data_IF_970430089430
#
_entry.id   IF_970430089430
#
_cell.length_a   1.000
_cell.length_b   1.000
_cell.length_c   1.000
_cell.angle_alpha   90.00
_cell.angle_beta   90.00
_cell.angle_gamma   90.00
#
_symmetry.space_group_name_H-M   'P 1'
#
loop_
_entity.id
_entity.type
_entity.pdbx_description
1 polymer ?
#
# COMPACT_ATOMS: atom_id res chain seq x y z
N UNK A 1 -1.03 5.47 -12.05
CA UNK A 1 -0.19 5.09 -10.87
C UNK A 1 0.37 5.90 -9.94
N UNK A 2 1.44 6.44 -10.65
CA UNK A 2 2.67 7.25 -9.82
C UNK A 2 1.48 8.57 -8.79
N UNK A 3 0.36 9.09 -9.48
CA UNK A 3 -0.01 9.90 -8.85
C UNK A 3 -0.50 9.68 -7.64
N UNK A 4 -1.38 8.41 -7.07
CA UNK A 4 -1.52 7.53 -6.23
C UNK A 4 -0.53 7.13 -4.92
N UNK A 5 0.68 6.82 -6.19
CA UNK A 5 1.96 7.17 -4.82
C UNK A 5 2.13 8.13 -4.13
N UNK A 6 2.20 9.09 -4.91
CA UNK A 6 2.79 10.52 -4.42
C UNK A 6 1.55 10.49 -3.95
N UNK A 7 0.37 10.53 -3.76
CA UNK A 7 -0.76 11.12 -2.63
C UNK A 7 -0.50 10.23 -1.34
N UNK A 8 -0.21 8.92 -1.28
CA UNK A 8 -0.02 8.10 -0.61
C UNK A 8 1.14 8.78 0.33
N UNK A 9 1.77 8.69 0.00
CA UNK A 9 3.41 8.73 0.89
C UNK A 9 3.74 9.87 0.53
N UNK A 10 3.14 11.00 0.26
CA UNK A 10 3.44 12.45 0.46
C UNK A 10 3.33 12.71 1.98
N UNK A 11 2.97 12.04 3.16
CA UNK A 11 2.55 12.33 4.34
C UNK A 11 3.76 11.99 5.04
N UNK A 12 4.45 10.79 5.07
CA UNK A 12 5.11 10.28 5.69
C UNK A 12 7.03 11.25 5.55
N UNK A 13 7.50 11.95 4.95
CA UNK A 13 8.64 12.60 4.83
C UNK A 13 8.43 13.95 5.50
N UNK A 14 7.11 14.51 5.23
CA UNK A 14 6.87 15.52 5.94
C UNK A 14 6.19 15.74 7.62
N UNK A 15 5.77 14.33 7.96
CA UNK A 15 5.14 13.95 9.07
C UNK A 15 5.69 15.07 10.57
N UNK A 16 6.71 15.22 10.69
CA UNK A 16 7.28 15.73 11.73
C UNK A 16 6.70 17.18 11.47
N UNK A 17 6.96 18.13 10.44
CA UNK A 17 6.42 18.94 10.27
C UNK A 17 4.66 20.01 10.43
N UNK A 18 4.02 18.64 9.62
CA UNK A 18 2.50 18.63 10.24
C UNK A 18 2.40 18.80 11.58
N UNK A 19 2.91 17.83 12.00
CA UNK A 19 2.54 17.18 13.58
C UNK A 19 2.85 18.58 14.52
N UNK A 20 4.13 19.38 14.08
CA UNK A 20 4.71 20.52 14.84
C UNK A 20 3.50 21.83 14.55
N UNK A 21 3.23 22.43 13.44
CA UNK A 21 2.83 22.93 13.13
C UNK A 21 0.77 23.18 13.46
N UNK A 22 0.51 21.58 13.26
CA UNK A 22 -1.37 21.08 13.47
C UNK A 22 -1.08 20.77 14.94
N UNK A 23 -0.19 20.63 15.90
CA UNK A 23 -0.12 20.22 17.01
C UNK A 23 -0.59 18.86 17.64
N UNK A 24 -0.44 18.30 16.35
CA UNK A 24 -0.57 16.72 16.45
C UNK A 24 -0.05 15.40 17.26
N UNK A 25 -1.06 14.97 18.08
CA UNK A 25 0.20 13.82 18.29
C UNK A 25 0.30 12.59 17.89
N UNK A 26 1.45 11.73 17.64
CA UNK A 26 1.56 10.68 16.65
C UNK A 26 0.28 9.67 16.31
N UNK A 27 -0.40 9.14 17.32
CA UNK A 27 -1.83 8.78 16.79
C UNK A 27 -2.33 9.59 16.36
N UNK A 28 -2.51 10.47 16.00
CA UNK A 28 -3.36 11.88 15.06
C UNK A 28 -3.22 11.68 13.57
N UNK A 29 -1.19 11.82 13.87
CA UNK A 29 -0.48 11.59 12.45
C UNK A 29 -0.96 9.91 11.63
N UNK A 30 -0.87 8.96 12.76
CA UNK A 30 -0.84 8.06 12.04
C UNK A 30 -2.68 7.68 11.54
N UNK A 31 -3.37 8.03 12.25
CA UNK A 31 -4.76 8.48 11.60
C UNK A 31 -4.81 9.14 10.24
N UNK A 32 -3.86 10.28 10.51
CA UNK A 32 -4.38 11.01 9.09
C UNK A 32 -3.90 9.64 7.54
N UNK A 33 -2.48 8.89 8.27
CA UNK A 33 -2.16 8.13 7.07
C UNK A 33 -3.30 6.60 6.89
N UNK A 34 -4.01 6.33 8.03
CA UNK A 34 -4.87 5.56 8.38
C UNK A 34 -6.47 5.79 7.46
N UNK A 35 -6.82 7.01 7.84
CA UNK A 35 -7.69 7.54 7.49
C UNK A 35 -8.13 7.23 5.37
N UNK A 36 -6.42 7.60 4.48
CA UNK A 36 -6.26 7.05 3.22
C UNK A 36 -6.93 5.75 2.71
N UNK A 37 -6.72 4.84 4.20
CA UNK A 37 -6.60 3.50 3.11
C UNK A 37 -8.14 2.91 3.89
N UNK A 38 -8.74 3.82 4.50
CA UNK A 38 -10.56 3.75 5.02
C UNK A 38 -11.56 3.13 3.98
N UNK A 39 -11.79 3.96 2.58
CA UNK A 39 -12.57 3.77 1.81
C UNK A 39 -12.48 2.61 1.08
N UNK A 40 -10.89 2.18 1.05
CA UNK A 40 -10.44 0.61 0.38
C UNK A 40 -11.23 -0.63 0.99
N UNK A 41 -11.33 -0.53 1.78
CA UNK A 41 -12.19 -1.61 2.90
C UNK A 41 -14.10 -1.78 2.49
N UNK A 42 -14.52 -0.54 1.92
CA UNK A 42 -15.74 -0.94 1.14
C UNK A 42 -15.75 -0.75 -0.01
N UNK A 43 -14.61 -0.19 -0.99
CA UNK A 43 -14.71 0.36 -2.45
C UNK A 43 -13.70 -1.14 -3.27
N UNK A 44 -13.57 -1.76 -2.64
CA UNK A 44 -12.47 -2.76 -3.05
C UNK A 44 -13.25 -3.61 -3.74
N UNK A 45 -14.07 -4.14 -3.78
CA UNK A 45 -15.37 -4.55 -4.40
C UNK A 45 -16.22 -3.90 -5.19
N UNK A 46 -16.51 -2.97 -5.08
CA UNK A 46 -17.55 -1.83 -5.57
C UNK A 46 -17.09 -0.95 -6.70
N UNK A 47 -15.76 -0.98 -6.55
CA UNK A 47 -15.30 0.02 -7.50
C UNK A 47 -15.25 -0.35 -8.89
N UNK A 48 -14.79 -2.16 -8.78
CA UNK A 48 -14.95 -2.79 -10.30
C UNK A 48 -16.15 -2.97 -10.58
N UNK A 49 -17.14 -2.96 -9.95
CA UNK A 49 -18.50 -3.37 -10.17
C UNK A 49 -18.94 -2.10 -11.17
N UNK A 50 -18.46 -0.59 -10.18
CA UNK A 50 -19.27 0.89 -10.77
C UNK A 50 -18.59 0.81 -12.04
N UNK A 51 -17.30 0.35 -12.17
CA UNK A 51 -16.29 0.45 -13.39
C UNK A 51 -17.05 -0.64 -15.11
N UNK A 52 -17.62 -1.87 -14.36
CA UNK A 52 -18.47 -2.35 -15.66
C UNK A 52 -19.20 -1.74 -15.88
N UNK A 53 -20.36 -1.06 -15.03
CA UNK A 53 -21.57 -0.58 -15.44
C UNK A 53 -21.36 0.81 -16.18
N UNK A 54 -20.72 1.70 -15.73
CA UNK A 54 -20.42 3.09 -16.20
C UNK A 54 -19.62 3.27 -16.99
N UNK A 55 -18.41 2.35 -17.12
CA UNK A 55 -17.01 2.09 -18.14
C UNK A 55 -15.87 2.84 -17.42
N UNK A 56 -14.81 2.12 -17.81
CA UNK A 56 -13.91 2.73 -16.61
C UNK A 56 -13.00 4.05 -16.93
N UNK A 57 -13.69 4.18 -17.98
CA UNK A 57 -13.14 6.24 -18.44
C UNK A 57 -14.16 7.19 -17.48
N UNK A 58 -15.33 7.23 -17.17
CA UNK A 58 -15.72 7.52 -16.47
C UNK A 58 -15.44 7.45 -15.08
N UNK A 59 -15.54 6.42 -14.69
CA UNK A 59 -14.83 6.56 -13.54
C UNK A 59 -13.38 6.45 -13.35
N UNK A 60 -12.71 6.53 -13.85
CA UNK A 60 -11.39 7.23 -13.73
C UNK A 60 -11.09 8.24 -13.54
N UNK A 61 -12.04 9.05 -14.36
CA UNK A 61 -12.44 10.59 -14.59
C UNK A 61 -12.54 11.05 -13.30
N UNK A 62 -13.44 10.46 -12.52
CA UNK A 62 -14.09 10.75 -11.44
C UNK A 62 -13.10 10.75 -10.19
N UNK A 63 -12.42 9.50 -10.08
CA UNK A 63 -11.14 8.63 -9.64
C UNK A 63 -10.84 9.43 -9.22
N UNK A 64 -9.91 10.07 -10.40
CA UNK A 64 -8.40 10.83 -10.23
C UNK A 64 -9.29 12.72 -10.11
N UNK A 65 -10.60 13.18 -10.16
CA UNK A 65 -10.87 14.50 -9.73
C UNK A 65 -10.54 14.42 -7.99
N UNK A 66 -11.60 13.20 -7.56
CA UNK A 66 -11.44 12.87 -5.99
C UNK A 66 -10.23 13.17 -5.44
N UNK A 67 -9.42 12.06 -5.70
CA UNK A 67 -7.75 12.06 -5.43
C UNK A 67 -7.16 13.12 -5.65
N UNK A 68 -7.50 13.73 -6.71
CA UNK A 68 -6.66 15.32 -6.62
C UNK A 68 -7.36 16.04 -5.37
N UNK A 69 -8.43 16.67 -5.77
CA UNK A 69 -9.64 17.54 -4.78
C UNK A 69 -8.80 16.88 -3.06
N UNK A 70 -8.86 15.72 -2.82
CA UNK A 70 -8.87 15.49 -1.76
C UNK A 70 -7.43 15.74 -1.46
N UNK A 71 -6.15 15.75 -2.23
CA UNK A 71 -4.85 16.13 -2.09
C UNK A 71 -4.92 17.44 -1.67
N UNK A 72 -5.96 18.09 -2.41
CA UNK A 72 -5.79 19.98 -2.40
C UNK A 72 -6.69 20.33 -1.22
N UNK A 73 -7.44 19.59 -0.48
CA UNK A 73 -8.24 19.93 0.96
C UNK A 73 -7.15 19.04 1.68
N UNK A 74 -6.39 18.33 1.58
CA UNK A 74 -4.93 18.00 2.60
C UNK A 74 -3.80 19.29 2.72
N UNK A 75 -3.75 20.07 1.79
CA UNK A 75 -2.77 20.43 1.26
C UNK A 75 -3.02 22.18 2.27
N UNK A 76 -3.88 22.45 2.13
CA UNK A 76 -4.42 23.79 2.93
C UNK A 76 -5.26 23.89 4.16
N UNK A 77 -5.36 22.29 4.41
CA UNK A 77 -5.93 21.76 5.66
C UNK A 77 -5.21 22.84 6.66
N UNK A 78 -5.93 23.28 7.62
CA UNK A 78 -5.19 23.40 9.34
C UNK A 78 -5.54 23.06 10.41
N UNK A 79 -6.88 21.84 9.89
CA UNK A 79 -6.44 20.95 11.43
C UNK A 79 -6.97 19.69 10.97
N UNK A 80 -6.71 18.61 11.67
CA UNK A 80 -6.74 17.59 11.82
C UNK A 80 -7.96 17.05 11.19
N UNK A 81 -9.46 17.73 11.30
CA UNK A 81 -10.45 17.40 10.74
C UNK A 81 -10.55 17.65 9.05
N UNK A 82 -10.12 18.29 8.78
CA UNK A 82 -9.61 18.75 7.04
C UNK A 82 -8.62 18.38 6.40
N UNK A 83 -7.89 17.89 7.25
CA UNK A 83 -6.81 16.68 7.09
C UNK A 83 -7.33 15.26 6.76
N UNK A 84 -7.69 14.83 7.79
CA UNK A 84 -8.27 13.99 7.27
C UNK A 84 -9.97 13.43 6.41
N UNK A 85 -10.68 14.45 6.32
CA UNK A 85 -11.83 14.73 5.55
C UNK A 85 -10.79 14.25 3.67
N UNK A 86 -9.95 15.33 3.59
CA UNK A 86 -8.69 15.21 2.80
C UNK A 86 -8.30 14.11 2.45
N UNK A 87 -7.68 13.46 3.48
CA UNK A 87 -7.00 11.58 3.38
C UNK A 87 -8.12 10.84 2.85
N UNK A 88 -9.67 10.96 3.22
CA UNK A 88 -10.75 9.53 3.27
C UNK A 88 -11.08 10.67 1.85
N UNK A 89 -11.05 12.01 1.39
CA UNK A 89 -11.83 11.77 -0.31
C UNK A 89 -10.73 11.19 -1.85
N UNK A 90 -9.80 11.45 -0.93
CA UNK A 90 -8.22 10.73 -1.56
C UNK A 90 -8.22 10.07 -1.60
N UNK A 91 -8.27 8.84 -0.70
CA UNK A 91 -8.22 7.93 -0.35
C UNK A 91 -9.43 7.02 -1.67
N UNK A 92 -10.70 7.82 -1.44
CA UNK A 92 -11.65 7.02 -2.17
C UNK A 92 -11.17 7.34 -3.80
N UNK A 93 -10.55 8.62 -4.58
CA UNK A 93 -9.99 8.63 -5.79
C UNK A 93 -9.19 7.42 -5.72
N UNK A 94 -8.36 7.23 -4.69
CA UNK A 94 -6.83 6.80 -4.72
C UNK A 94 -7.63 5.17 -5.22
N UNK A 95 -8.54 4.37 -4.24
CA UNK A 95 -8.93 2.93 -4.47
C UNK A 95 -9.09 2.83 -5.55
N UNK A 96 -10.29 3.43 -6.39
CA UNK A 96 -10.87 3.56 -7.60
C UNK A 96 -10.29 3.27 -8.54
N UNK A 97 -9.16 4.46 -8.81
CA UNK A 97 -8.52 4.24 -9.84
C UNK A 97 -7.12 3.03 -9.85
N UNK A 98 -6.45 2.64 -8.68
CA UNK A 98 -6.07 1.75 -8.69
C UNK A 98 -6.76 0.43 -9.38
N UNK A 99 -8.10 0.17 -9.42
CA UNK A 99 -8.71 -1.02 -9.95
C UNK A 99 -8.79 -0.57 -11.21
N UNK A 100 -9.49 0.55 -11.40
CA UNK A 100 -9.76 0.98 -13.23
C UNK A 100 -8.43 0.86 -13.92
N UNK A 101 -7.33 1.32 -13.65
CA UNK A 101 -6.17 1.29 -14.31
C UNK A 101 -5.96 -0.32 -14.81
N UNK A 102 -5.58 -1.16 -13.64
CA UNK A 102 -5.82 -2.34 -13.58
C UNK A 102 -6.25 -3.18 -14.60
N UNK A 103 -7.75 -2.78 -14.44
CA UNK A 103 -8.76 -2.99 -15.65
C UNK A 103 -8.65 -2.87 -16.84
N UNK A 104 -8.13 -1.80 -16.53
CA UNK A 104 -7.80 -0.77 -18.32
C UNK A 104 -6.73 -1.61 -18.77
N UNK A 105 -5.48 -2.08 -18.27
CA UNK A 105 -3.96 -2.76 -18.73
C UNK A 105 -4.73 -4.25 -19.20
N UNK A 106 -5.29 -4.70 -18.26
CA UNK A 106 -5.87 -6.23 -18.63
C UNK A 106 -6.62 -6.02 -19.95
N UNK A 107 -7.36 -4.89 -20.19
CA UNK A 107 -8.21 -5.19 -21.21
C UNK A 107 -7.30 -4.92 -22.78
N UNK A 108 -6.42 -4.11 -22.32
CA UNK A 108 -5.57 -3.41 -23.15
C UNK A 108 -4.75 -4.39 -24.27
N UNK A 109 -4.24 -5.41 -23.35
CA UNK A 109 -2.99 -6.25 -23.10
C UNK A 109 -3.61 -7.70 -22.91
N UNK A 110 -4.43 -7.52 -23.08
CA UNK A 110 -5.33 -9.03 -23.09
C UNK A 110 -4.73 -10.09 -24.66
N UNK A 111 -4.69 -11.27 -23.85
CA UNK A 111 -3.48 -12.23 -24.38
C UNK A 111 -1.90 -11.66 -25.32
N UNK A 112 -1.37 -10.49 -24.57
CA UNK A 112 -0.40 -10.32 -24.86
C UNK A 112 0.26 -9.42 -23.72
N UNK A 113 1.43 -9.62 -22.87
CA UNK A 113 2.44 -8.91 -22.61
C UNK A 113 1.69 -8.13 -21.26
N UNK A 114 0.27 -9.09 -20.48
CA UNK A 114 -0.74 -8.50 -19.77
C UNK A 114 0.53 -8.75 -18.21
N UNK A 115 1.64 -9.51 -18.03
CA UNK A 115 2.05 -9.47 -16.57
C UNK A 115 3.24 -8.54 -17.34
N UNK A 116 3.87 -8.05 -17.85
CA UNK A 116 4.42 -6.48 -18.28
C UNK A 116 4.04 -5.53 -18.30
N UNK A 117 2.77 -5.36 -18.55
CA UNK A 117 2.23 -4.26 -17.94
C UNK A 117 1.97 -4.03 -16.77
N UNK A 118 1.42 -4.92 -15.83
CA UNK A 118 1.11 -5.20 -14.52
C UNK A 118 2.68 -4.86 -14.11
N UNK A 119 3.84 -5.79 -14.28
CA UNK A 119 5.00 -5.42 -14.00
C UNK A 119 5.40 -4.38 -13.89
N UNK A 120 5.46 -3.36 -14.73
CA UNK A 120 5.70 -1.68 -14.92
C UNK A 120 4.83 -0.51 -14.30
N UNK A 121 3.32 -1.17 -14.26
CA UNK A 121 2.28 -0.43 -13.55
C UNK A 121 2.59 -0.82 -12.11
N UNK A 122 2.87 -1.73 -11.46
CA UNK A 122 3.49 -1.85 -10.10
C UNK A 122 4.75 -1.10 -9.32
N UNK A 123 5.82 -1.03 -9.83
CA UNK A 123 6.66 -0.41 -10.06
C UNK A 123 6.83 0.94 -9.47
N UNK A 124 5.36 1.75 -10.04
CA UNK A 124 5.28 3.32 -9.91
C UNK A 124 4.84 3.39 -8.24
N UNK A 125 4.98 2.37 -7.60
CA UNK A 125 4.01 2.54 -6.04
C UNK A 125 5.79 2.69 -5.62
N UNK A 126 6.89 1.53 -5.69
CA UNK A 126 7.91 1.84 -5.03
C UNK A 126 8.83 2.91 -5.23
N UNK A 127 8.60 3.70 -6.53
CA UNK A 127 9.59 4.49 -7.58
C UNK A 127 8.78 6.12 -6.73
N UNK A 128 7.88 6.11 -6.87
CA UNK A 128 6.84 7.28 -6.08
C UNK A 128 7.25 7.18 -4.44
N UNK A 129 7.38 6.38 -4.17
CA UNK A 129 7.46 6.56 -2.65
C UNK A 129 9.29 6.42 -2.93
N UNK A 130 9.60 6.13 -2.85
CA UNK A 130 11.56 6.55 -3.27
C UNK A 130 11.85 7.83 -3.31
N UNK A 131 10.86 8.85 -4.03
CA UNK A 131 11.22 9.90 -4.66
C UNK A 131 10.47 10.73 -4.02
N UNK A 132 9.31 10.59 -3.02
CA UNK A 132 8.57 11.51 -1.99
C UNK A 132 9.58 11.43 -0.66
N UNK A 133 10.10 10.48 0.06
CA UNK A 133 10.91 9.94 1.23
C UNK A 133 12.63 10.92 0.58
N UNK A 134 12.95 10.68 -0.47
CA UNK A 134 14.30 11.30 -0.51
C UNK A 134 14.10 12.83 -0.64
N UNK A 135 13.03 13.66 -1.83
CA UNK A 135 12.90 15.14 -2.01
C UNK A 135 11.95 15.15 -1.27
N UNK A 136 10.98 15.25 -0.46
CA UNK A 136 9.60 16.44 0.33
C UNK A 136 10.19 16.28 1.23
N UNK A 137 10.65 15.50 2.27
CA UNK A 137 11.38 16.72 3.31
C UNK A 137 12.17 17.62 3.08
N UNK A 138 13.36 17.33 2.39
CA UNK A 138 13.82 18.43 2.09
C UNK A 138 13.02 19.79 1.39
N UNK A 139 12.64 19.38 0.49
CA UNK A 139 11.40 20.73 0.22
C UNK A 139 10.28 20.90 1.23
N UNK A 140 10.11 20.43 2.13
CA UNK A 140 8.84 20.82 3.39
C UNK A 140 9.60 21.52 4.80
N UNK A 141 11.14 21.12 4.49
CA UNK A 141 11.90 21.65 5.48
C UNK A 141 12.67 23.41 4.80
N UNK A 142 12.58 23.46 3.39
CA UNK A 142 13.21 25.03 3.16
C UNK A 142 12.09 25.96 2.83
N UNK A 143 10.72 25.08 2.14
CA UNK A 143 9.58 25.78 2.23
C UNK A 143 7.85 25.58 2.26
N UNK A 144 8.29 24.95 3.41
CA UNK A 144 7.16 24.77 4.31
C UNK A 144 6.53 23.12 3.62
N UNK A 145 5.27 22.35 4.44
CA UNK A 145 5.34 20.82 4.33
C UNK A 145 3.99 21.27 3.13
N UNK A 146 3.15 22.21 3.29
CA UNK A 146 2.29 22.23 2.26
C UNK A 146 2.60 22.09 0.49
N UNK A 147 3.65 22.92 0.44
CA UNK A 147 4.36 22.93 -1.07
C UNK A 147 4.84 21.13 -1.63
N UNK A 148 5.29 20.14 -0.80
CA UNK A 148 5.08 18.79 -1.60
C UNK A 148 4.04 18.23 -1.45
N UNK A 149 2.68 18.44 -0.50
CA UNK A 149 1.39 17.96 -1.06
C UNK A 149 0.85 19.14 -2.56
N UNK A 150 1.46 20.13 -2.49
CA UNK A 150 0.99 20.63 -4.01
C UNK A 150 1.29 20.33 -4.83
N UNK A 151 2.59 19.57 -4.44
CA UNK A 151 3.42 18.70 -5.65
C UNK A 151 2.24 17.56 -6.37
N UNK A 152 2.26 16.92 -5.52
CA UNK A 152 0.90 15.87 -5.99
C UNK A 152 -0.45 16.55 -6.16
N UNK A 153 -1.17 17.18 -5.74
CA UNK A 153 -2.02 17.88 -6.35
C UNK A 153 -2.12 17.96 -8.07
N UNK A 154 -0.53 18.86 -8.35
CA UNK A 154 0.11 19.07 -9.77
C UNK A 154 0.50 17.81 -10.53
N UNK A 155 1.11 16.94 -9.91
CA UNK A 155 0.88 15.51 -10.38
C UNK A 155 -0.96 14.96 -10.72
N UNK A 156 -1.57 15.34 -9.50
CA UNK A 156 -3.06 14.89 -10.29
C UNK A 156 -3.46 15.26 -11.15
N UNK A 157 -3.38 16.58 -11.52
CA UNK A 157 -4.41 17.79 -12.29
C UNK A 157 -3.42 17.12 -13.76
N UNK A 158 -2.31 16.85 -13.57
CA UNK A 158 -1.54 16.72 -14.98
C UNK A 158 -2.07 14.76 -15.63
N UNK A 159 -1.86 14.32 -14.49
CA UNK A 159 -2.55 13.06 -14.44
C UNK A 159 -3.87 12.62 -15.12
N UNK A 160 -4.90 13.80 -14.31
CA UNK A 160 -6.05 13.51 -15.28
C UNK A 160 -6.27 14.21 -16.77
N UNK A 161 -5.38 15.21 -16.71
CA UNK A 161 -5.26 15.94 -18.33
C UNK A 161 -4.98 15.03 -19.24
N UNK A 162 -3.86 14.00 -18.47
CA UNK A 162 -2.58 13.43 -19.56
C UNK A 162 -4.04 11.59 -20.00
N UNK A 163 -4.76 11.32 -18.85
CA UNK A 163 -6.11 10.77 -19.27
C UNK A 163 -7.25 11.28 -19.82
N UNK A 164 -7.76 12.00 -20.06
CA UNK A 164 -8.76 12.61 -21.10
C UNK A 164 -8.23 12.79 -22.16
N UNK A 165 -6.91 13.24 -22.54
CA UNK A 165 -6.43 13.29 -23.83
C UNK A 165 -6.14 12.06 -24.14
N UNK A 166 -5.29 11.12 -23.48
CA UNK A 166 -4.30 10.10 -24.22
C UNK A 166 -5.33 8.50 -23.80
N UNK A 167 -6.50 8.46 -23.10
CA UNK A 167 -7.48 7.31 -22.97
C UNK A 167 -7.97 7.55 -23.99
N UNK A 168 -8.26 5.66 -24.74
CA UNK A 168 -8.44 4.99 -25.68
C UNK A 168 -9.39 3.75 -25.16
N UNK A 169 -10.34 3.75 -25.83
CA UNK A 169 -10.64 2.43 -25.52
C UNK A 169 -10.44 1.19 -25.69
N UNK A 170 -9.94 0.22 -25.19
CA UNK A 170 -9.88 -1.24 -25.44
C UNK A 170 -10.09 -1.77 -26.73
N UNK A 171 -9.88 -2.49 -27.75
CA UNK A 171 -9.80 -2.51 -28.98
C UNK A 171 -11.14 -3.83 -28.96
N UNK A 172 -11.22 -4.69 -27.86
CA UNK A 172 -12.23 -5.84 -27.31
C UNK A 172 -12.46 -5.50 -26.37
N UNK A 173 -13.99 -4.65 -25.75
CA UNK A 173 -14.41 -4.70 -24.79
C UNK A 173 -14.75 -5.82 -24.49
N UNK A 174 -14.96 -6.90 -23.20
CA UNK A 174 -15.27 -7.95 -23.12
C UNK A 174 -17.17 -7.64 -22.97
N UNK A 175 -17.38 -8.77 -24.32
CA UNK A 175 -19.09 -8.56 -23.70
C UNK A 175 -19.68 -8.64 -22.03
N UNK A 176 -20.10 -7.24 -21.60
CA UNK A 176 -20.88 -7.50 -20.24
C UNK A 176 -20.75 -8.61 -19.87
N UNK A 177 -20.11 -9.07 -18.94
CA UNK A 177 -20.15 -10.10 -18.31
C UNK A 177 -21.39 -10.22 -17.42
N UNK A 178 -22.90 -10.66 -18.26
CA UNK A 178 -23.85 -11.01 -16.79
C UNK A 178 -22.89 -11.64 -15.64
N UNK A 179 -22.66 -11.22 -14.67
CA UNK A 179 -22.57 -11.37 -13.57
C UNK A 179 -23.65 -12.54 -12.94
N UNK A 180 -23.70 -14.11 -13.12
CA UNK A 180 -25.03 -14.24 -12.49
C UNK A 180 -25.12 -14.29 -11.27
N UNK A 181 -26.31 -14.51 -11.22
CA UNK A 181 -26.82 -13.57 -9.60
C UNK A 181 -26.13 -14.76 -8.82
N UNK A 182 -25.18 -14.80 -8.23
CA UNK A 182 -24.80 -15.56 -7.06
C UNK A 182 -24.54 -14.77 -6.17
N UNK A 183 -25.25 -14.54 -4.89
CA UNK A 183 -24.96 -13.42 -3.96
C UNK A 183 -23.11 -13.32 -3.74
N UNK A 184 -23.04 -12.05 -3.33
CA UNK A 184 -21.75 -11.76 -2.61
C UNK A 184 -21.58 -12.85 -1.77
N UNK A 185 -22.69 -12.91 -0.89
CA UNK A 185 -22.00 -13.63 0.64
C UNK A 185 -21.81 -15.53 0.35
N UNK A 186 -22.20 -15.89 -0.96
CA UNK A 186 -22.19 -17.14 -1.13
C UNK A 186 -20.81 -16.96 -2.20
N UNK A 187 -20.47 -16.48 -2.81
CA UNK A 187 -19.23 -16.09 -3.36
C UNK A 187 -18.15 -16.21 -2.14
N UNK A 188 -18.06 -15.12 -1.28
CA UNK A 188 -17.12 -14.90 -0.50
C UNK A 188 -16.96 -16.91 0.27
N UNK A 189 -18.04 -17.58 0.98
CA UNK A 189 -18.20 -18.48 1.29
C UNK A 189 -17.53 -19.93 0.45
N UNK A 190 -17.26 -19.97 -0.90
CA UNK A 190 -16.64 -20.94 -1.87
C UNK A 190 -15.18 -20.23 -2.19
N UNK A 191 -14.73 -19.09 -1.47
CA UNK A 191 -13.08 -19.06 -1.94
C UNK A 191 -12.28 -19.55 -0.85
N UNK A 192 -12.41 -20.38 -0.42
CA UNK A 192 -12.13 -20.64 0.97
C UNK A 192 -11.40 -20.47 1.61
N UNK A 193 -11.04 -21.14 2.82
CA UNK A 193 -10.17 -20.85 3.90
C UNK A 193 -8.74 -20.03 3.79
N UNK A 194 -7.80 -21.12 2.96
CA UNK A 194 -6.33 -20.34 2.00
C UNK A 194 -6.39 -19.40 1.70
N UNK A 195 -7.80 -18.72 1.03
CA UNK A 195 -7.81 -17.49 0.54
C UNK A 195 -7.48 -15.94 1.84
N UNK A 196 -8.48 -16.67 2.41
CA UNK A 196 -8.68 -15.69 3.67
C UNK A 196 -7.38 -15.95 4.45
N UNK A 197 -6.89 -16.78 4.93
CA UNK A 197 -5.24 -16.87 5.42
C UNK A 197 -3.96 -16.30 4.57
N UNK A 198 -4.23 -16.13 3.44
CA UNK A 198 -2.96 -14.96 2.80
C UNK A 198 -3.47 -13.80 3.10
N UNK A 199 -4.50 -13.45 2.81
CA UNK A 199 -5.50 -12.00 3.03
C UNK A 199 -4.94 -11.62 4.52
N UNK A 200 -4.79 -12.55 5.49
CA UNK A 200 -4.53 -11.65 6.71
C UNK A 200 -3.02 -11.79 6.67
N UNK A 201 -2.13 -12.50 6.29
CA UNK A 201 -0.50 -12.40 5.84
C UNK A 201 -0.52 -11.25 5.21
N UNK A 202 -1.16 -10.90 4.50
CA UNK A 202 -1.08 -9.43 3.61
C UNK A 202 -1.99 -8.17 4.22
N UNK A 203 -2.65 -8.58 5.56
CA UNK A 203 -3.17 -7.10 6.17
C UNK A 203 -2.27 -7.23 7.96
N UNK A 204 -1.55 -8.24 7.79
CA UNK A 204 -0.43 -8.36 9.24
C UNK A 204 0.90 -7.68 8.44
N UNK A 205 1.31 -7.54 7.35
CA UNK A 205 1.98 -7.32 6.53
C UNK A 205 2.49 -5.69 6.48
N UNK A 206 0.92 -5.21 5.82
CA UNK A 206 0.82 -4.22 5.53
C UNK A 206 0.55 -3.10 6.60
N UNK A 207 0.25 -3.46 7.83
CA UNK A 207 -0.01 -3.03 8.65
C UNK A 207 1.37 -2.30 9.32
N UNK A 208 2.54 -3.27 9.25
CA UNK A 208 3.67 -3.61 9.71
C UNK A 208 4.46 -2.54 9.09
N UNK A 209 4.52 -2.41 7.94
CA UNK A 209 5.20 -2.07 6.44
C UNK A 209 4.83 -0.33 6.64
N UNK A 210 3.40 -0.47 6.38
CA UNK A 210 3.14 1.01 6.40
C UNK A 210 3.34 2.00 7.78
N UNK A 211 3.16 1.28 8.51
CA UNK A 211 2.61 2.27 10.09
C UNK A 211 4.85 2.13 9.92
N UNK A 212 5.57 1.60 10.11
CA UNK A 212 7.12 1.32 9.70
C UNK A 212 7.13 2.84 8.82
N UNK A 213 6.96 2.45 7.58
CA UNK A 213 7.09 3.89 6.35
C UNK A 213 6.40 5.35 7.10
N UNK A 214 5.30 5.35 7.71
CA UNK A 214 4.82 6.44 7.93
C UNK A 214 5.16 7.51 9.11
N UNK A 215 6.21 6.35 10.42
CA UNK A 215 6.98 6.82 11.32
C UNK A 215 8.57 6.66 10.85
N UNK A 216 9.15 6.14 10.02
CA UNK A 216 10.95 5.93 9.79
C UNK A 216 11.29 7.37 9.97
N UNK A 217 10.30 8.34 9.09
CA UNK A 217 11.40 9.22 8.81
C UNK A 217 11.61 10.32 10.07
N UNK A 218 10.29 10.64 11.01
CA UNK A 218 10.79 11.03 12.01
C UNK A 218 11.44 10.24 13.12
N UNK A 219 11.42 9.09 13.36
CA UNK A 219 12.01 7.86 14.15
C UNK A 219 13.38 8.26 13.72
N UNK A 220 14.20 8.62 12.61
CA UNK A 220 15.65 8.99 12.20
C UNK A 220 16.06 10.43 12.47
N UNK A 221 14.78 11.25 12.63
CA UNK A 221 15.00 12.58 13.01
C UNK A 221 15.31 12.55 14.31
N UNK A 222 14.62 11.86 15.02
CA UNK A 222 14.71 12.01 16.36
C UNK A 222 16.07 11.41 17.32
N UNK A 223 16.96 10.87 16.11
CA UNK A 223 18.10 9.93 16.45
C UNK A 223 19.23 11.00 15.96
N UNK A 224 19.00 12.05 15.10
CA UNK A 224 19.84 13.13 14.89
C UNK A 224 20.17 13.17 13.83
N UNK A 225 19.48 12.52 13.09
CA UNK A 225 19.94 12.57 11.13
C UNK A 225 19.23 13.87 10.25
N UNK A 226 19.57 14.26 9.71
CA UNK A 226 19.19 15.53 8.98
C UNK A 226 17.74 14.72 8.16
N UNK A 227 17.29 15.78 7.97
CA UNK A 227 15.62 15.23 7.46
C UNK A 227 15.52 14.64 5.86
N UNK A 228 16.52 14.69 4.83
CA UNK A 228 17.12 14.44 3.73
C UNK A 228 17.83 12.89 4.01
N UNK A 229 18.64 13.10 5.40
CA UNK A 229 19.02 11.65 5.00
C UNK A 229 18.07 10.80 5.55
N UNK A 230 17.31 10.73 6.56
CA UNK A 230 16.15 10.10 7.04
C UNK A 230 15.23 9.67 5.94
N UNK A 231 14.91 10.70 5.59
CA UNK A 231 13.92 9.95 3.75
C UNK A 231 14.59 9.34 3.44
N UNK A 232 16.12 9.32 2.94
CA UNK A 232 17.33 8.19 2.35
C UNK A 232 16.72 6.80 2.68
N UNK A 233 17.38 6.74 4.15
CA UNK A 233 17.22 5.72 5.13
C UNK A 233 15.75 4.78 5.49
N UNK A 234 14.44 5.76 5.14
CA UNK A 234 13.67 5.21 5.23
C UNK A 234 13.32 4.66 3.54
N UNK A 235 13.40 5.12 2.72
CA UNK A 235 13.05 4.59 1.10
C UNK A 235 13.78 3.33 1.37
N UNK A 236 14.85 3.00 1.85
CA UNK A 236 15.53 1.59 1.48
C UNK A 236 14.68 0.44 1.69
N UNK A 237 13.43 0.58 2.04
CA UNK A 237 12.72 -0.37 2.26
C UNK A 237 12.31 -0.37 0.62
N UNK A 238 11.93 0.57 0.16
CA UNK A 238 11.63 0.62 -1.19
C UNK A 238 12.21 -0.20 -2.23
N UNK A 239 13.55 0.45 -1.95
CA UNK A 239 14.43 -0.16 -2.92
C UNK A 239 14.65 -1.77 -3.13
N UNK A 240 14.90 -2.12 -2.08
CA UNK A 240 14.56 -3.79 -1.60
C UNK A 240 13.21 -4.71 -2.62
N UNK A 241 12.34 -3.90 -2.37
CA UNK A 241 10.55 -3.91 -3.34
C UNK A 241 11.59 -4.04 -5.20
N UNK A 242 11.68 -3.01 -5.36
CA UNK A 242 11.70 -2.54 -6.71
C UNK A 242 12.73 -3.37 -7.11
N UNK A 243 13.96 -3.79 -6.45
CA UNK A 243 15.43 -4.61 -7.10
C UNK A 243 14.71 -5.91 -7.16
N UNK A 244 14.40 -6.41 -5.84
CA UNK A 244 14.60 -8.06 -5.58
C UNK A 244 13.14 -8.96 -5.82
N UNK A 245 11.88 -8.01 -5.78
CA UNK A 245 10.69 -8.13 -6.13
C UNK A 245 10.92 -9.52 -7.53
N UNK A 246 11.63 -9.09 -8.37
CA UNK A 246 11.48 -9.97 -9.83
C UNK A 246 12.41 -11.19 -9.63
N UNK A 247 13.35 -11.10 -8.83
CA UNK A 247 14.44 -12.33 -8.67
C UNK A 247 13.51 -12.87 -7.83
N UNK A 248 13.11 -12.73 -6.54
CA UNK A 248 12.14 -13.76 -5.58
C UNK A 248 10.85 -14.18 -6.14
N UNK A 249 10.23 -13.61 -7.20
CA UNK A 249 9.31 -14.03 -7.87
C UNK A 249 9.40 -14.90 -8.74
N UNK A 250 10.62 -14.95 -9.63
CA UNK A 250 11.18 -16.33 -10.32
C UNK A 250 11.67 -17.38 -9.24
N UNK A 251 12.22 -17.74 -8.34
CA UNK A 251 12.50 -18.12 -7.35
C UNK A 251 11.09 -19.12 -7.23
N UNK A 252 10.12 -18.68 -6.57
CA UNK A 252 8.86 -18.45 -6.17
C UNK A 252 8.12 -19.24 -6.90
N UNK A 253 8.30 -18.77 -8.66
CA UNK A 253 7.79 -19.74 -9.47
C UNK A 253 8.73 -21.20 -9.16
N UNK A 254 9.69 -21.42 -9.34
CA UNK A 254 10.22 -22.46 -9.22
C UNK A 254 10.72 -23.51 -8.55
N UNK A 255 10.47 -22.66 -7.05
CA UNK A 255 9.97 -23.69 -5.75
C UNK A 255 8.90 -24.15 -5.48
N UNK A 256 7.63 -23.23 -6.50
CA UNK A 256 6.17 -23.48 -5.93
C UNK A 256 5.83 -23.18 -4.51
N UNK A 257 6.51 -22.99 -3.41
CA UNK A 257 5.89 -22.79 -1.89
C UNK A 257 5.64 -21.37 -1.67
N UNK A 258 4.66 -21.11 -1.96
CA UNK A 258 4.47 -19.82 -1.57
C UNK A 258 4.00 -19.23 0.16
N UNK A 259 3.82 -20.22 0.42
CA UNK A 259 3.82 -19.93 2.18
C UNK A 259 4.77 -20.25 2.72
N UNK A 260 5.92 -20.92 2.65
CA UNK A 260 7.30 -20.97 2.74
C UNK A 260 8.43 -19.28 2.42
N UNK A 261 8.10 -19.08 1.26
CA UNK A 261 8.55 -17.57 1.19
C UNK A 261 7.69 -16.35 1.88
N UNK A 262 6.68 -16.36 2.46
CA UNK A 262 5.33 -15.21 2.53
C UNK A 262 6.22 -15.21 4.80
N UNK A 263 6.08 -16.48 4.88
CA UNK A 263 6.83 -17.20 6.54
C UNK A 263 8.22 -16.61 6.79
N UNK A 264 8.76 -16.99 5.55
CA UNK A 264 10.28 -16.51 5.74
C UNK A 264 10.44 -15.00 5.82
N UNK A 265 9.85 -14.12 4.68
CA UNK A 265 9.66 -12.60 4.47
C UNK A 265 9.07 -12.06 5.57
N UNK A 266 7.78 -12.89 6.87
CA UNK A 266 7.75 -12.30 8.03
C UNK A 266 8.60 -12.71 8.93
N UNK A 267 9.19 -13.53 9.18
CA UNK A 267 10.06 -13.37 10.23
C UNK A 267 11.50 -12.74 9.73
N UNK A 268 12.18 -12.61 8.37
CA UNK A 268 13.20 -11.80 8.64
C UNK A 268 12.47 -10.23 8.88
N UNK A 269 11.31 -9.79 8.28
CA UNK A 269 10.83 -8.36 8.31
C UNK A 269 10.70 -8.19 10.35
N UNK A 270 10.39 -9.32 11.01
CA UNK A 270 10.06 -9.58 12.57
C UNK A 270 11.36 -8.64 12.95
N UNK A 271 12.95 -9.89 12.45
CA UNK A 271 13.96 -9.70 13.16
C UNK A 271 14.14 -8.04 12.45
N UNK A 272 14.32 -7.65 11.59
CA UNK A 272 14.82 -6.45 11.09
C UNK A 272 13.87 -5.25 11.77
N UNK A 273 13.13 -5.69 12.20
CA UNK A 273 11.88 -4.68 12.86
C UNK A 273 12.79 -4.72 14.29
N UNK A 274 12.88 -5.75 14.83
CA UNK A 274 13.37 -5.41 16.47
C UNK A 274 15.25 -5.13 16.10
N UNK A 275 15.69 -5.12 15.58
CA UNK A 275 16.97 -5.03 14.93
C UNK A 275 17.30 -3.11 15.01
N UNK A 276 16.20 -2.43 14.12
CA UNK A 276 15.77 -1.33 14.63
C UNK A 276 15.89 -0.60 15.73
N UNK A 277 15.68 -1.57 17.09
CA UNK A 277 15.15 -0.55 18.08
C UNK A 277 16.87 -0.88 19.21
N UNK A 278 17.50 -2.10 18.43
CA UNK A 278 18.98 -2.18 19.44
C UNK A 278 20.16 -1.63 18.72
N UNK A 279 20.23 -1.66 17.11
CA UNK A 279 20.98 -0.91 16.54
C UNK A 279 21.63 0.54 16.85
N UNK A 280 22.66 0.90 16.51
CA UNK A 280 23.38 2.42 16.37
C UNK A 280 23.50 3.17 15.07
N UNK A 281 23.43 2.04 14.03
CA UNK A 281 24.12 1.75 12.89
C UNK A 281 22.27 1.31 11.72
N UNK A 282 21.61 2.29 11.46
CA UNK A 282 20.43 1.87 11.06
C UNK A 282 20.57 1.43 9.63
N UNK A 283 21.78 1.50 8.60
CA UNK A 283 21.88 0.97 7.33
C UNK A 283 21.40 -0.57 7.33
N UNK A 284 22.16 -1.52 8.30
CA UNK A 284 21.99 -2.90 8.29
C UNK A 284 20.53 -3.66 8.24
N UNK A 285 19.70 -2.73 9.42
CA UNK A 285 18.36 -3.24 9.78
C UNK A 285 17.61 -2.71 8.20
N UNK A 286 17.82 -1.46 7.66
CA UNK A 286 17.39 -1.59 6.74
C UNK A 286 17.31 -2.23 5.91
N UNK A 287 18.66 -2.56 5.15
CA UNK A 287 18.97 -3.46 4.22
C UNK A 287 18.44 -4.74 4.36
N UNK A 288 18.08 -5.66 5.73
CA UNK A 288 17.35 -6.58 5.95
C UNK A 288 16.27 -6.59 5.88
N UNK A 289 15.13 -5.21 6.19
CA UNK A 289 14.21 -4.97 5.86
C UNK A 289 13.58 -4.58 4.30
N UNK A 290 14.75 -4.52 3.49
CA UNK A 290 14.82 -4.23 2.10
C UNK A 290 14.86 -5.50 1.60
N UNK A 291 15.11 -6.50 1.79
CA UNK A 291 15.09 -7.60 1.73
C UNK A 291 13.96 -8.83 1.85
N UNK A 292 13.25 -8.56 3.15
CA UNK A 292 12.41 -9.18 3.73
C UNK A 292 10.63 -8.46 3.29
N UNK A 293 11.08 -7.93 2.61
CA UNK A 293 9.61 -7.02 2.24
C UNK A 293 9.47 -7.46 0.32
N UNK A 294 10.49 -7.41 0.18
CA UNK A 294 10.32 -8.77 -1.11
C UNK A 294 9.88 -10.33 -1.04
N UNK A 295 10.35 -10.49 -0.28
CA UNK A 295 9.80 -11.75 -0.04
C UNK A 295 8.18 -12.42 -0.14
N UNK A 296 7.23 -11.08 0.07
CA UNK A 296 6.47 -11.36 0.43
C UNK A 296 4.59 -10.92 -0.70
N UNK A 297 5.11 -9.43 -1.08
CA UNK A 297 3.91 -9.45 -2.26
C UNK A 297 4.10 -10.44 -3.49
N UNK A 298 4.92 -10.66 -4.06
CA UNK A 298 4.64 -11.94 -5.07
C UNK A 298 4.10 -12.85 -4.69
N UNK A 299 4.56 -13.81 -3.79
CA UNK A 299 3.59 -14.94 -3.52
C UNK A 299 2.23 -14.62 -3.25
N UNK A 300 2.05 -13.71 -2.15
CA UNK A 300 0.83 -13.48 -1.95
C UNK A 300 -0.23 -12.93 -3.09
N UNK A 301 0.35 -12.48 -4.11
CA UNK A 301 -0.62 -11.94 -5.21
C UNK A 301 -0.30 -13.08 -6.10
N UNK A 302 0.81 -13.97 -5.80
CA UNK A 302 0.51 -15.65 -6.80
C UNK A 302 -0.23 -16.91 -6.89
N UNK A 303 -0.68 -16.62 -5.07
CA UNK A 303 -1.46 -17.31 -4.28
C UNK A 303 -3.13 -17.50 -5.17
N UNK A 304 -3.77 -16.71 -5.24
CA UNK A 304 -5.36 -16.86 -5.82
C UNK A 304 -5.18 -17.21 -7.16
N UNK A 305 -4.27 -17.49 -8.08
CA UNK A 305 -4.46 -17.52 -9.03
C UNK A 305 -4.15 -19.48 -9.48
N UNK A 306 -3.30 -19.79 -8.20
CA UNK A 306 -3.07 -21.24 -8.19
C UNK A 306 -4.39 -22.33 -7.23
N UNK A 307 -4.97 -21.28 -6.56
CA UNK A 307 -6.19 -22.08 -6.03
C UNK A 307 -7.40 -21.94 -6.05
N UNK A 308 -8.23 -20.26 -6.98
CA UNK A 308 -9.06 -20.23 -7.53
C UNK A 308 -9.34 -20.71 -8.87
N UNK A 309 -11.03 -20.79 -8.85
CA UNK A 309 -11.06 -20.61 -10.41
C UNK A 309 -11.17 -19.47 -11.00
N UNK A 310 -11.30 -18.95 -12.16
CA UNK A 310 -10.84 -17.70 -12.91
C UNK A 310 -12.12 -17.02 -12.65
N UNK A 311 -13.51 -17.64 -12.73
CA UNK A 311 -14.89 -16.97 -12.13
C UNK A 311 -14.29 -16.46 -11.08
N UNK A 312 -13.64 -16.61 -10.10
CA UNK A 312 -13.55 -15.78 -8.81
C UNK A 312 -12.39 -15.54 -8.31
N UNK A 313 -11.63 -15.31 -8.99
CA UNK A 313 -9.82 -14.38 -9.07
C UNK A 313 -10.22 -12.74 -8.78
N UNK A 314 -11.33 -12.72 -9.24
CA UNK A 314 -11.51 -11.19 -8.49
C UNK A 314 -12.56 -11.06 -7.47
N UNK A 315 -12.84 -11.32 -6.29
CA UNK A 315 -13.15 -11.81 -5.23
C UNK A 315 -12.15 -12.07 -4.68
N UNK A 316 -11.59 -13.27 -4.88
CA UNK A 316 -9.83 -13.08 -4.15
C UNK A 316 -9.55 -12.06 -4.22
N UNK A 317 -8.88 -11.30 -5.08
CA UNK A 317 -8.28 -9.92 -4.79
C UNK A 317 -9.00 -9.00 -4.15
N UNK A 318 -10.02 -9.28 -4.18
CA UNK A 318 -11.19 -8.06 -3.82
C UNK A 318 -10.98 -8.49 -2.06
N UNK A 319 -10.86 -9.83 -1.48
CA UNK A 319 -10.67 -10.00 -0.39
C UNK A 319 -9.00 -9.75 0.13
N UNK A 320 -7.89 -9.49 -0.53
CA UNK A 320 -6.87 -9.26 -0.45
C UNK A 320 -6.82 -8.15 -0.16
N UNK A 321 -7.46 -6.97 -0.74
CA UNK A 321 -7.88 -5.64 -0.94
C UNK A 321 -8.40 -5.44 0.44
N UNK A 322 -9.41 -5.75 0.65
CA UNK A 322 -10.42 -5.24 1.78
C UNK A 322 -9.74 -5.52 2.75
N UNK A 323 -9.03 -6.88 3.19
CA UNK A 323 -8.41 -7.21 4.59
C UNK A 323 -6.99 -6.84 4.93
N UNK A 324 -6.33 -6.05 3.69
CA UNK A 324 -4.81 -5.82 4.18
C UNK A 324 -5.28 -4.55 4.62
N UNK A 325 -6.43 -3.54 4.10
CA UNK A 325 -6.77 -2.43 4.48
C UNK A 325 -7.29 -2.07 5.65
N UNK A 326 -7.74 -2.79 6.26
CA UNK A 326 -7.89 -3.46 7.76
C UNK A 326 -6.57 -3.11 8.40
N UNK A 327 -5.42 -3.64 7.84
CA UNK A 327 -4.38 -3.58 8.92
C UNK A 327 -3.59 -1.74 8.40
N UNK A 328 -3.66 -1.82 7.57
CA UNK A 328 -2.92 -0.27 7.08
C UNK A 328 -4.55 0.80 7.87
N UNK A 329 -5.01 0.42 8.43
CA UNK A 329 -6.36 1.71 9.01
C UNK A 329 -6.05 1.15 10.43
N UNK A 330 -5.23 0.32 11.42
CA UNK A 330 -4.73 0.50 13.02
C UNK A 330 -3.81 0.14 13.00
N UNK A 331 -3.02 0.04 11.86
CA UNK A 331 -1.11 -0.42 12.35
C UNK A 331 -0.57 1.13 12.40
N UNK A 332 -0.65 2.70 11.37
CA UNK A 332 -0.29 3.40 11.94
C UNK A 332 -0.81 4.09 13.24
N UNK A 333 -1.84 3.88 13.37
CA UNK A 333 -2.69 4.88 14.26
C UNK A 333 -2.44 4.06 15.84
N UNK A 334 -1.86 2.95 15.75
CA UNK A 334 -1.75 1.85 17.01
C UNK A 334 -0.39 2.18 17.54
N UNK A 335 0.88 2.30 16.32
CA UNK A 335 2.40 2.47 16.35
C UNK A 335 2.23 4.27 16.90
N UNK A 336 1.30 4.92 16.40
CA UNK A 336 1.63 6.14 16.84
C UNK A 336 0.77 6.79 18.39
N UNK A 337 0.08 5.51 18.76
CA UNK A 337 -0.26 5.71 20.28
C UNK A 337 0.66 5.15 20.99
N UNK A 338 1.87 4.00 20.58
CA UNK A 338 2.40 3.52 21.60
C UNK A 338 3.74 4.80 21.64
N UNK A 339 3.90 5.18 20.40
CA UNK A 339 4.59 6.19 20.38
C UNK A 339 4.51 7.91 21.77
N UNK A 340 3.49 8.46 21.77
CA UNK A 340 2.74 8.78 22.67
C UNK A 340 2.51 8.38 24.10
N UNK A 341 2.44 7.50 24.44
CA UNK A 341 2.38 6.84 25.80
C UNK A 341 3.71 6.58 25.64
N UNK A 342 4.62 5.91 25.27
CA UNK A 342 6.02 5.86 25.86
C UNK A 342 7.06 7.03 25.93
N UNK A 343 6.87 7.81 24.92
CA UNK A 343 7.79 8.56 24.41
C UNK A 343 8.96 8.12 23.51
N UNK A 344 8.96 7.00 23.12
CA UNK A 344 10.02 6.52 22.35
C UNK A 344 8.92 5.61 21.17
N UNK A 345 10.29 4.98 19.81
CA UNK A 345 9.76 4.48 19.06
C UNK A 345 9.34 3.02 19.50
N UNK A 346 10.53 2.37 20.34
CA UNK A 346 11.01 1.23 20.96
C UNK A 346 9.22 0.37 20.49
N UNK A 347 9.13 0.63 21.65
CA UNK A 347 7.44 0.01 21.70
C UNK A 347 6.64 0.01 20.73
N UNK A 348 6.61 1.01 19.81
CA UNK A 348 6.34 0.74 18.65
C UNK A 348 6.73 -0.19 17.75
N UNK A 349 7.72 -0.04 17.38
CA UNK A 349 8.97 -0.99 16.66
C UNK A 349 8.61 -2.24 16.67
N UNK A 350 8.79 -2.97 18.35
CA UNK A 350 8.08 -4.40 18.95
C UNK A 350 6.65 -4.61 18.37
N UNK A 351 5.83 -3.77 18.69
CA UNK A 351 4.95 -3.83 17.94
C UNK A 351 4.57 -4.44 16.39
N UNK A 352 5.31 -3.76 15.80
CA UNK A 352 5.98 -4.41 14.35
C UNK A 352 6.42 -5.21 14.28
N UNK A 353 6.91 -5.81 15.03
CA UNK A 353 7.80 -7.01 15.17
C UNK A 353 7.06 -8.35 15.24
N UNK A 354 5.98 -7.65 16.11
CA UNK A 354 4.62 -8.61 16.79
C UNK A 354 4.01 -9.03 15.25
N UNK A 355 3.38 -8.06 14.46
CA UNK A 355 2.70 -7.98 13.43
C UNK A 355 3.60 -8.53 12.41
N UNK A 356 5.05 -8.46 12.08
CA UNK A 356 5.16 -8.93 11.22
C UNK A 356 5.76 -10.56 11.77
N UNK A 357 5.81 -10.83 12.61
CA UNK A 357 5.67 -12.78 13.21
C UNK A 357 4.27 -13.25 13.19
N UNK A 358 3.27 -12.79 12.94
CA UNK A 358 1.87 -13.26 12.76
C UNK A 358 1.53 -13.41 11.61
N UNK A 359 2.64 -12.94 10.14
CA UNK A 359 2.73 -13.57 9.19
C UNK A 359 3.22 -14.29 9.25
N UNK A 360 4.47 -14.73 9.54
CA UNK A 360 5.00 -16.49 9.75
C UNK A 360 4.25 -17.06 10.10
N UNK A 361 3.60 -16.71 11.41
CA UNK A 361 2.49 -17.83 12.10
C UNK A 361 1.46 -18.12 11.07
N UNK A 362 0.86 -17.02 10.49
CA UNK A 362 -0.14 -17.69 9.32
C UNK A 362 0.02 -18.14 8.45
N UNK A 363 1.23 -17.95 7.97
CA UNK A 363 2.16 -18.62 6.82
C UNK A 363 2.18 -19.92 7.08
N UNK A 364 2.39 -20.45 8.73
CA UNK A 364 3.00 -21.80 8.86
C UNK A 364 1.40 -22.48 8.94
N UNK A 365 0.32 -21.72 9.37
CA UNK A 365 -0.89 -22.42 9.03
C UNK A 365 -1.17 -22.63 7.98
N UNK A 366 -1.43 -21.86 6.96
CA UNK A 366 -1.41 -21.70 6.06
C UNK A 366 -1.23 -23.28 5.25
N UNK A 367 0.29 -23.45 5.70
CA UNK A 367 0.93 -24.45 4.96
C UNK A 367 0.77 -26.34 5.75
N UNK A 368 -0.01 -25.95 6.96
CA UNK A 368 -0.06 -27.22 7.14
C UNK A 368 -1.90 -27.33 7.15
N UNK A 369 -2.66 -26.75 6.40
CA UNK A 369 -4.14 -26.50 5.51
C UNK A 369 -3.64 -27.20 4.28
N UNK A 370 -3.19 -26.83 3.55
CA UNK A 370 -2.55 -27.19 2.15
C UNK A 370 -2.13 -28.78 2.43
N UNK A 371 -1.19 -29.36 3.21
CA UNK A 371 -0.75 -30.14 3.68
C UNK A 371 -2.00 -31.52 3.95
N UNK A 372 -3.02 -31.01 4.20
CA UNK A 372 -4.20 -31.61 4.52
C UNK A 372 -5.20 -32.32 3.55
N UNK A 373 -4.87 -31.40 1.87
CA UNK A 373 -5.60 -31.82 0.55
C UNK A 373 -4.36 -31.99 -0.18
#
# INVERSE_FOLDING_TARGET
MLGFAFTFQSLPPVLTLITEELRLTHAEAGLLMSLFSLPTIFLGILAGMFSDRLGPFKIGVVSLILMTLGALIFAVSGTLVYAGLGRVIAGVGAATISIVAAQILSLWFRGREVGTAMGIYNTAMPVGTIICFTTFGRLGESIGWRMPIFITVMIGVVGLAAFLILYKPAPNPPQKITLEKEGLLSGLLKVGVSVWLVGFCWMWFNAAVISFSTFAPDFFISKGYSIGFAGFLASLLMWGSLGLSPIIGRLVDKVGNNDLFIGAGGAILATAFYLVTRSSDFLFPMVVMAVAVAFIPGPVFAFPSKVLKPKHLGLGFGILSAVSSIGMLFGPYVAGLFRDKTGSYEISFIFLSILAILVTVTAIILRFKRARF
#
